data_IF_885303216258
#
_entry.id   IF_885303216258
#
_cell.length_a   1.000
_cell.length_b   1.000
_cell.length_c   1.000
_cell.angle_alpha   90.00
_cell.angle_beta   90.00
_cell.angle_gamma   90.00
#
_symmetry.space_group_name_H-M   'P 1'
#
loop_
_entity.id
_entity.type
_entity.pdbx_description
1 polymer ?
#
# COMPACT_ATOMS: atom_id res chain seq x y z
N UNK A 1 -43.08 6.93 40.78
CA UNK A 1 -41.86 6.91 40.46
C UNK A 1 -41.79 6.88 38.86
N UNK A 2 -41.17 7.66 38.09
CA UNK A 2 -41.04 7.68 36.78
C UNK A 2 -39.41 7.52 36.36
N UNK A 3 -39.65 6.01 35.78
CA UNK A 3 -38.09 5.44 35.15
C UNK A 3 -37.88 5.98 33.73
N UNK A 4 -36.89 7.20 33.66
CA UNK A 4 -36.44 8.07 32.46
C UNK A 4 -35.44 7.21 31.99
N UNK A 5 -35.90 6.41 30.90
CA UNK A 5 -35.08 5.88 29.62
C UNK A 5 -34.61 6.68 29.19
N UNK A 6 -33.11 6.85 29.11
CA UNK A 6 -32.40 7.82 28.22
C UNK A 6 -32.04 7.04 26.94
N UNK A 7 -32.45 7.15 25.61
CA UNK A 7 -32.00 7.10 24.56
C UNK A 7 -31.39 7.72 24.26
N UNK A 8 -29.85 6.79 24.33
CA UNK A 8 -28.55 7.72 23.94
C UNK A 8 -28.87 7.31 22.20
N UNK A 9 -29.08 8.68 21.49
CA UNK A 9 -29.19 8.72 20.31
C UNK A 9 -27.49 8.31 19.87
N UNK A 10 -27.54 7.87 18.39
CA UNK A 10 -26.23 8.11 17.50
C UNK A 10 -25.62 9.22 17.51
N UNK A 11 -23.94 8.75 18.11
CA UNK A 11 -22.80 9.41 18.02
C UNK A 11 -22.06 7.97 16.97
N UNK A 12 -22.70 8.06 15.67
CA UNK A 12 -21.34 7.15 14.48
C UNK A 12 -20.41 8.13 14.60
N UNK A 13 -19.58 8.31 15.18
CA UNK A 13 -18.04 8.82 15.11
C UNK A 13 -17.71 7.71 13.89
N UNK A 14 -18.29 8.39 12.77
CA UNK A 14 -17.22 8.09 11.42
C UNK A 14 -15.83 8.65 11.53
N UNK A 15 -14.80 7.53 12.73
CA UNK A 15 -13.41 8.33 12.02
C UNK A 15 -13.24 7.65 11.26
N UNK A 16 -12.98 9.37 10.57
CA UNK A 16 -11.68 9.17 9.44
C UNK A 16 -10.50 8.22 10.03
N UNK A 17 -10.39 7.10 9.70
CA UNK A 17 -9.02 6.58 10.12
C UNK A 17 -7.93 6.84 9.10
N UNK A 18 -7.03 7.10 9.32
CA UNK A 18 -5.46 7.31 8.91
C UNK A 18 -5.39 6.66 7.67
N UNK A 19 -5.07 6.37 6.72
CA UNK A 19 -4.38 5.27 5.96
C UNK A 19 -2.99 4.65 6.80
N UNK A 20 -3.48 3.56 7.04
CA UNK A 20 -1.89 2.70 7.15
C UNK A 20 -1.35 1.76 5.80
N UNK A 21 -0.19 2.66 5.56
CA UNK A 21 0.17 1.95 3.96
C UNK A 21 1.38 0.56 4.61
N UNK A 22 1.30 -0.78 4.37
CA UNK A 22 1.84 -1.88 4.82
C UNK A 22 1.43 -2.77 3.39
N UNK A 23 2.90 -3.74 2.65
CA UNK A 23 2.85 -4.57 1.84
C UNK A 23 4.06 -5.63 2.24
N UNK A 24 3.73 -6.75 1.77
CA UNK A 24 4.63 -7.85 1.53
C UNK A 24 5.24 -8.06 0.24
N UNK A 25 6.74 -8.28 -0.24
CA UNK A 25 7.04 -8.79 -0.99
C UNK A 25 7.35 -10.30 -1.73
N UNK A 26 6.87 -10.79 -2.48
CA UNK A 26 6.79 -12.55 -2.86
C UNK A 26 7.74 -12.66 -3.94
N UNK A 27 8.78 -13.49 -3.81
CA UNK A 27 8.73 -13.95 -5.13
C UNK A 27 8.35 -14.82 -5.57
N UNK A 28 8.37 -14.82 -7.23
CA UNK A 28 8.10 -16.13 -7.88
C UNK A 28 9.69 -17.40 -8.36
N UNK A 29 9.53 -17.98 -7.69
CA UNK A 29 10.55 -19.42 -7.92
C UNK A 29 10.48 -19.89 -8.76
N UNK A 30 9.86 -19.69 -9.85
CA UNK A 30 9.39 -20.35 -11.21
C UNK A 30 9.59 -19.68 -12.41
N UNK A 31 10.05 -17.91 -11.96
CA UNK A 31 9.91 -16.92 -13.02
C UNK A 31 10.83 -15.87 -12.20
N UNK A 32 12.50 -15.99 -12.90
CA UNK A 32 13.09 -14.99 -12.27
C UNK A 32 12.93 -13.35 -12.40
N UNK A 33 13.06 -12.67 -11.47
CA UNK A 33 12.48 -11.12 -11.41
C UNK A 33 11.38 -10.98 -11.24
N UNK A 34 10.15 -11.80 -11.13
CA UNK A 34 9.02 -11.71 -11.24
C UNK A 34 8.69 -11.98 -9.47
N UNK A 35 7.92 -10.84 -9.13
CA UNK A 35 7.43 -10.25 -7.86
C UNK A 35 6.24 -10.32 -7.64
N UNK A 36 5.46 -10.53 -6.41
CA UNK A 36 4.25 -10.30 -6.21
C UNK A 36 4.06 -9.06 -4.66
N UNK A 37 3.34 -8.38 -4.93
CA UNK A 37 3.59 -7.29 -4.07
C UNK A 37 1.95 -7.47 -3.39
N UNK A 38 1.68 -7.79 -2.08
CA UNK A 38 0.75 -7.79 -1.89
C UNK A 38 0.64 -7.01 -0.81
N UNK A 39 -0.16 -6.47 -0.91
CA UNK A 39 -1.03 -5.14 -0.02
C UNK A 39 -1.44 -5.45 1.22
N UNK A 40 -1.11 -5.06 2.25
CA UNK A 40 -1.63 -5.30 3.95
C UNK A 40 -1.94 -4.05 4.16
N UNK A 41 -2.56 -2.75 3.96
CA UNK A 41 -2.54 -1.89 4.22
C UNK A 41 -3.47 -1.81 4.85
N UNK A 42 -4.28 -0.56 5.95
CA UNK A 42 -5.46 -0.64 6.68
C UNK A 42 -5.80 0.48 6.42
N UNK A 43 -7.38 0.61 6.38
CA UNK A 43 -8.34 1.95 6.20
C UNK A 43 -8.24 2.91 4.73
N UNK A 44 -7.68 2.10 3.94
CA UNK A 44 -7.84 2.96 2.46
C UNK A 44 -9.00 2.47 1.49
N UNK A 45 -9.17 3.43 0.85
CA UNK A 45 -9.78 3.40 -0.45
C UNK A 45 -8.75 3.48 -1.40
N UNK A 46 -7.85 3.52 -1.87
CA UNK A 46 -6.92 3.72 -2.69
C UNK A 46 -5.50 3.30 -2.60
N UNK A 47 -5.01 2.36 -3.11
CA UNK A 47 -3.66 2.08 -3.55
C UNK A 47 -2.67 2.53 -4.12
N UNK A 48 -1.40 3.07 -4.38
CA UNK A 48 -0.20 3.15 -5.17
C UNK A 48 0.91 2.72 -5.25
N UNK A 49 1.20 2.13 -6.18
CA UNK A 49 3.21 1.75 -5.97
C UNK A 49 3.82 2.42 -7.09
N UNK A 50 5.20 3.14 -6.09
CA UNK A 50 5.69 3.43 -7.19
C UNK A 50 7.13 3.07 -7.02
N UNK A 51 8.08 2.55 -7.76
CA UNK A 51 9.17 1.89 -7.80
C UNK A 51 10.13 1.97 -8.84
N UNK A 52 11.14 2.38 -8.34
CA UNK A 52 13.09 3.18 -8.58
C UNK A 52 13.42 2.69 -8.28
N UNK A 53 14.63 2.20 -9.38
CA UNK A 53 16.33 1.93 -9.51
C UNK A 53 16.91 2.93 -8.84
N UNK A 54 17.81 1.99 -7.77
CA UNK A 54 18.38 2.77 -6.32
C UNK A 54 19.70 3.23 -7.64
N UNK A 55 19.76 5.12 -7.62
CA UNK A 55 20.62 5.53 -8.45
C UNK A 55 20.57 6.10 -9.92
N UNK A 56 19.76 5.32 -10.04
CA UNK A 56 18.81 6.16 -11.78
C UNK A 56 18.11 7.19 -11.33
N UNK A 57 18.13 8.27 -12.02
CA UNK A 57 16.83 9.31 -11.79
C UNK A 57 15.79 9.24 -13.09
N UNK A 58 15.97 7.93 -13.89
CA UNK A 58 15.32 7.91 -14.93
C UNK A 58 14.43 6.58 -14.70
N UNK A 59 14.50 5.55 -14.03
CA UNK A 59 13.54 4.70 -13.82
C UNK A 59 12.72 4.79 -12.72
N UNK A 60 11.48 5.03 -13.16
CA UNK A 60 10.59 5.16 -12.05
C UNK A 60 9.34 4.35 -13.26
N UNK A 61 8.30 3.47 -12.38
CA UNK A 61 7.48 2.76 -12.73
C UNK A 61 6.35 2.78 -11.46
N UNK A 62 5.01 3.37 -12.05
CA UNK A 62 3.93 3.77 -10.78
C UNK A 62 2.99 2.83 -11.56
N UNK A 63 2.43 2.58 -10.35
CA UNK A 63 1.05 1.37 -10.49
C UNK A 63 -0.18 2.54 -9.99
N UNK A 64 -1.36 2.70 -10.46
CA UNK A 64 -2.47 3.63 -10.02
C UNK A 64 -3.65 2.98 -9.81
N UNK A 65 -4.18 3.10 -8.41
CA UNK A 65 -5.07 2.31 -7.71
C UNK A 65 -4.83 0.51 -8.06
N UNK A 66 -3.90 0.15 -7.79
CA UNK A 66 -3.33 -1.20 -7.86
C UNK A 66 -4.19 -2.17 -6.66
N UNK A 67 -4.81 -3.64 -7.61
CA UNK A 67 -4.78 -4.49 -6.74
C UNK A 67 -4.52 -4.74 -5.41
N UNK A 68 -5.21 -5.89 -5.00
CA UNK A 68 -4.70 -6.15 -3.77
C UNK A 68 -3.21 -7.41 -3.92
N UNK A 69 -3.18 -7.59 -4.70
CA UNK A 69 -1.78 -8.35 -5.29
C UNK A 69 -1.76 -7.57 -6.93
N UNK A 70 -0.60 -7.23 -7.09
CA UNK A 70 0.13 -6.63 -7.72
C UNK A 70 1.50 -7.15 -8.45
N UNK A 71 1.82 -7.54 -9.49
CA UNK A 71 2.63 -8.36 -9.78
C UNK A 71 3.56 -7.29 -10.71
N UNK A 72 5.34 -7.67 -10.56
CA UNK A 72 5.79 -6.71 -11.10
C UNK A 72 7.21 -7.77 -11.53
N UNK A 73 7.89 -7.39 -12.67
CA UNK A 73 9.10 -7.93 -13.34
C UNK A 73 10.16 -6.98 -13.20
N UNK A 74 11.51 -7.22 -12.61
CA UNK A 74 12.68 -6.99 -12.57
C UNK A 74 13.27 -6.78 -13.86
N UNK A 75 14.32 -6.31 -14.46
CA UNK A 75 14.90 -6.63 -15.83
C UNK A 75 16.18 -6.12 -15.49
N UNK A 76 16.57 -5.92 -14.51
CA UNK A 76 18.18 -4.61 -14.10
C UNK A 76 18.51 -5.41 -12.77
N UNK A 77 19.91 -6.30 -12.70
CA UNK A 77 20.33 -6.30 -11.25
C UNK A 77 20.42 -4.76 -10.59
N UNK A 78 20.31 -5.13 -9.10
CA UNK A 78 20.84 -4.07 -8.21
C UNK A 78 19.17 -3.97 -7.18
N UNK A 79 19.17 -3.04 -6.58
CA UNK A 79 18.55 -2.09 -5.63
C UNK A 79 17.51 -1.37 -6.08
N UNK A 80 16.13 -2.10 -5.57
CA UNK A 80 15.32 -1.15 -5.81
C UNK A 80 14.48 -0.51 -4.49
N UNK A 81 13.85 0.44 -4.57
CA UNK A 81 13.05 1.28 -3.50
C UNK A 81 11.21 1.22 -4.52
N UNK A 82 10.33 0.59 -3.81
CA UNK A 82 9.62 0.08 -3.68
C UNK A 82 8.41 1.00 -2.52
N UNK A 83 7.97 2.00 -2.68
CA UNK A 83 6.94 2.99 -2.29
C UNK A 83 5.35 2.20 -2.72
N UNK A 84 4.59 2.03 -1.32
CA UNK A 84 3.71 2.06 -1.01
C UNK A 84 2.67 2.85 -1.01
N UNK A 85 1.84 3.93 -1.50
CA UNK A 85 0.59 5.16 -1.29
C UNK A 85 -0.33 4.76 -0.65
N UNK A 86 -0.73 4.44 0.51
CA UNK A 86 -2.73 4.35 1.22
C UNK A 86 -3.58 5.66 0.62
N UNK A 87 -4.49 5.80 0.04
CA UNK A 87 -5.31 6.89 0.35
C UNK A 87 -6.61 6.68 0.80
N UNK A 88 -7.27 7.89 1.85
CA UNK A 88 -8.44 7.70 1.94
C UNK A 88 -9.30 9.03 2.41
N UNK A 89 -10.33 8.99 1.91
CA UNK A 89 -10.86 10.39 2.36
C UNK A 89 -10.01 11.43 1.70
N UNK A 90 -8.71 11.68 1.04
CA UNK A 90 -7.76 12.70 0.73
C UNK A 90 -7.00 12.63 1.36
N UNK A 91 -6.74 11.28 2.61
CA UNK A 91 -5.57 11.51 3.25
C UNK A 91 -4.42 10.62 2.80
N UNK A 92 -3.26 11.10 2.51
CA UNK A 92 -2.06 10.12 1.95
C UNK A 92 -1.28 9.93 2.82
N UNK A 93 -1.02 8.88 3.76
CA UNK A 93 -0.01 8.38 3.65
C UNK A 93 1.03 7.15 3.20
N UNK A 94 2.38 7.27 3.54
CA UNK A 94 3.52 5.94 2.19
C UNK A 94 4.33 4.94 3.25
N UNK A 95 4.93 4.17 2.83
CA UNK A 95 5.94 3.53 3.62
C UNK A 95 6.68 2.68 2.43
N UNK A 96 8.00 2.61 2.43
CA UNK A 96 9.21 1.55 1.43
C UNK A 96 9.63 1.04 2.05
N UNK A 97 9.85 -0.11 1.52
CA UNK A 97 10.51 -1.39 1.34
C UNK A 97 11.45 -1.07 0.25
N UNK A 98 13.22 -2.42 0.22
CA UNK A 98 14.38 -1.77 -0.52
C UNK A 98 14.30 -3.41 -0.73
N UNK A 99 13.72 -3.68 -2.15
CA UNK A 99 14.05 -4.98 -2.71
C UNK A 99 15.57 -5.01 -3.66
N UNK A 100 16.44 -6.55 -3.82
CA UNK A 100 17.44 -6.48 -4.26
C UNK A 100 17.34 -7.77 -5.15
N UNK A 101 17.40 -7.24 -6.48
CA UNK A 101 17.42 -8.29 -8.01
C UNK A 101 18.78 -8.90 -7.72
N UNK A 102 19.14 -10.02 -8.03
CA UNK A 102 20.38 -10.48 -8.36
C UNK A 102 19.46 -11.80 -9.40
#
# INVERSE_FOLDING_TARGET
>A
MALLVILVSENSCLYRQFPIPDFEIQDDITAPGLITLINKSENYEYIYYDIQFRGDDGGLVEYDNAPDEQEHVFTEHGYYEITITAENEGHLQSCSKYYHFE
#
